data_IF_340027595338
#
_entry.id   IF_340027595338
#
_cell.length_a   1.000
_cell.length_b   1.000
_cell.length_c   1.000
_cell.angle_alpha   90.00
_cell.angle_beta   90.00
_cell.angle_gamma   90.00
#
_symmetry.space_group_name_H-M   'P 1'
#
loop_
_entity.id
_entity.type
_entity.pdbx_description
1 polymer ?
#
# COMPACT_ATOMS: atom_id res chain seq x y z
N UNK A 1 -16.85 14.17 -4.98
CA UNK A 1 -15.56 14.26 -5.86
C UNK A 1 -14.78 13.41 -5.93
N UNK A 2 -14.44 12.49 -7.18
CA UNK A 2 -13.24 11.29 -7.08
C UNK A 2 -12.12 12.26 -6.63
N UNK A 3 -11.46 11.26 -5.83
CA UNK A 3 -10.14 11.44 -5.35
C UNK A 3 -9.36 10.54 -6.39
N UNK A 4 -9.05 11.50 -7.25
CA UNK A 4 -8.20 10.55 -8.77
C UNK A 4 -6.61 10.57 -7.88
N UNK A 5 -6.12 9.41 -8.01
CA UNK A 5 -4.29 9.52 -8.03
C UNK A 5 -3.77 10.52 -9.08
N UNK A 6 -2.84 11.53 -8.51
CA UNK A 6 -2.71 12.12 -8.16
C UNK A 6 -0.85 11.66 -9.19
N UNK A 7 -0.38 10.98 -10.06
CA UNK A 7 1.39 10.33 -10.29
C UNK A 7 2.05 11.45 -11.09
N UNK A 8 1.40 12.42 -11.02
CA UNK A 8 2.28 14.14 -12.06
C UNK A 8 3.31 14.29 -10.96
N UNK A 9 3.70 13.97 -9.47
CA UNK A 9 5.21 14.44 -8.54
C UNK A 9 5.96 12.84 -8.87
N UNK A 10 5.44 11.73 -9.45
CA UNK A 10 6.18 10.58 -9.52
C UNK A 10 7.55 10.84 -10.39
N UNK A 11 8.55 10.59 -9.78
CA UNK A 11 9.93 10.42 -10.21
C UNK A 11 10.22 9.53 -11.35
N UNK A 12 9.63 8.71 -11.22
CA UNK A 12 10.07 7.94 -12.94
C UNK A 12 8.41 7.21 -13.20
N UNK A 13 7.57 7.25 -13.94
CA UNK A 13 6.35 6.51 -13.74
C UNK A 13 6.45 5.34 -14.54
N UNK A 14 7.79 5.26 -15.33
CA UNK A 14 7.87 3.96 -16.51
C UNK A 14 8.34 2.91 -15.81
N UNK A 15 8.78 3.19 -14.80
CA UNK A 15 9.49 1.94 -13.26
C UNK A 15 8.58 1.64 -12.38
N UNK A 16 8.74 0.66 -11.80
CA UNK A 16 8.29 1.02 -10.48
C UNK A 16 9.06 0.69 -9.10
N UNK A 17 9.40 2.00 -8.71
CA UNK A 17 10.43 2.47 -8.03
C UNK A 17 10.09 2.62 -6.50
N UNK A 18 10.94 3.01 -5.25
CA UNK A 18 10.85 3.26 -4.71
C UNK A 18 10.21 4.43 -3.82
N UNK A 19 10.61 5.32 -4.95
CA UNK A 19 10.34 6.59 -4.59
C UNK A 19 9.16 7.13 -5.01
N UNK A 20 8.30 6.44 -6.17
CA UNK A 20 7.04 6.53 -6.41
C UNK A 20 6.12 5.71 -5.65
N UNK A 21 6.60 4.86 -4.91
CA UNK A 21 5.82 4.11 -3.92
C UNK A 21 5.35 4.90 -2.83
N UNK A 22 6.39 5.62 -2.34
CA UNK A 22 6.40 6.27 -1.76
C UNK A 22 5.52 7.89 -2.07
N UNK A 23 5.45 8.47 -2.60
CA UNK A 23 4.43 9.14 -3.39
C UNK A 23 3.07 8.81 -3.42
N UNK A 24 3.13 7.29 -3.95
CA UNK A 24 1.55 6.89 -4.15
C UNK A 24 1.23 6.52 -2.43
N UNK A 25 1.87 5.95 -1.61
CA UNK A 25 1.22 5.77 -0.15
C UNK A 25 1.27 6.94 0.38
N UNK A 26 1.44 8.49 0.19
CA UNK A 26 1.44 9.60 0.66
C UNK A 26 0.11 10.31 0.31
N UNK A 27 -0.34 10.38 -1.64
CA UNK A 27 -1.38 10.34 -2.16
C UNK A 27 -2.21 9.56 -1.37
N UNK A 28 -2.29 8.32 -1.03
CA UNK A 28 -3.29 7.37 -0.32
C UNK A 28 -4.04 7.80 0.74
N UNK A 29 -2.84 8.02 1.63
CA UNK A 29 -2.92 8.64 3.20
C UNK A 29 -3.72 10.52 3.07
N UNK A 30 -2.83 11.09 2.10
CA UNK A 30 -4.03 12.72 2.00
C UNK A 30 -5.43 12.85 1.61
N UNK A 31 -5.21 11.88 0.79
CA UNK A 31 -6.86 11.33 -0.02
C UNK A 31 -7.92 10.60 0.81
N UNK A 32 -7.44 10.35 2.45
CA UNK A 32 -7.75 9.51 3.23
C UNK A 32 -8.74 8.21 2.40
N UNK A 33 -7.74 7.26 1.97
CA UNK A 33 -8.26 6.32 1.67
C UNK A 33 -8.42 5.11 2.31
N UNK A 34 -9.81 4.64 2.79
CA UNK A 34 -10.34 3.35 3.50
C UNK A 34 -9.73 2.26 3.33
N UNK A 35 -9.84 1.22 4.27
CA UNK A 35 -9.64 0.04 4.39
C UNK A 35 -10.75 -1.27 4.21
N UNK A 36 -10.47 -2.01 3.02
CA UNK A 36 -11.29 -2.92 2.73
C UNK A 36 -10.24 -4.22 2.34
N UNK A 37 -10.66 -5.49 3.01
CA UNK A 37 -9.89 -6.68 3.01
C UNK A 37 -9.77 -6.91 1.90
N UNK A 38 -9.11 -7.45 0.93
CA UNK A 38 -8.78 -7.77 -0.33
C UNK A 38 -9.36 -6.81 -1.23
N UNK A 39 -9.12 -5.37 -1.15
CA UNK A 39 -8.48 -4.12 -2.42
C UNK A 39 -7.30 -3.73 -2.38
N UNK A 40 -7.21 -3.29 -2.91
CA UNK A 40 -5.54 -2.44 -3.43
C UNK A 40 -6.08 -1.20 -4.19
N UNK A 41 -6.23 -0.60 -3.63
CA UNK A 41 -6.49 0.88 -4.11
C UNK A 41 -7.62 0.84 -5.30
N UNK A 42 -8.33 0.09 -5.68
CA UNK A 42 -9.39 0.71 -6.04
C UNK A 42 -10.42 1.09 -5.65
N UNK A 43 -11.63 1.92 -6.40
CA UNK A 43 -12.92 2.24 -5.77
C UNK A 43 -13.86 1.21 -5.41
N UNK A 44 -14.31 1.26 -4.31
CA UNK A 44 -15.29 0.65 -3.57
C UNK A 44 -16.67 0.88 -3.97
N UNK A 45 -17.05 0.39 -5.15
CA UNK A 45 -18.13 0.42 -5.64
C UNK A 45 -19.29 -0.75 -5.01
N UNK A 46 -20.58 -0.61 -5.33
CA UNK A 46 -21.55 -1.45 -4.46
C UNK A 46 -21.26 -3.08 -4.89
N UNK A 47 -21.14 -3.03 -6.18
CA UNK A 47 -20.86 -4.59 -7.15
C UNK A 47 -19.46 -4.81 -6.17
N UNK A 48 -18.14 -3.96 -6.07
CA UNK A 48 -17.01 -4.48 -5.81
C UNK A 48 -17.34 -4.82 -4.16
N UNK A 49 -18.26 -3.74 -3.10
CA UNK A 49 -18.51 -4.31 -1.77
C UNK A 49 -18.98 -5.39 -1.73
N UNK A 50 -20.25 -5.87 -2.46
CA UNK A 50 -20.67 -6.87 -2.97
C UNK A 50 -19.90 -8.15 -2.50
N UNK A 51 -19.19 -8.20 -4.01
CA UNK A 51 -18.02 -9.34 -3.93
C UNK A 51 -17.10 -9.63 -2.96
N UNK A 52 -16.64 -8.41 -2.25
CA UNK A 52 -16.04 -8.54 -0.95
C UNK A 52 -16.32 -9.38 0.10
N UNK A 53 -17.88 -8.44 0.28
CA UNK A 53 -18.80 -8.75 1.35
C UNK A 53 -18.96 -10.70 1.88
N UNK A 54 -19.15 -11.17 0.16
CA UNK A 54 -19.37 -12.35 -0.12
C UNK A 54 -18.00 -13.44 0.03
N UNK A 55 -16.78 -12.68 -0.39
CA UNK A 55 -15.49 -13.32 -0.01
C UNK A 55 -15.35 -13.27 1.08
N UNK A 56 -15.28 -12.35 1.57
CA UNK A 56 -15.14 -12.37 3.49
C UNK A 56 -16.29 -11.95 4.51
N UNK A 57 -16.82 -12.79 4.79
CA UNK A 57 -17.91 -12.32 5.22
C UNK A 57 -17.46 -12.03 7.12
N UNK A 58 -16.28 -12.59 7.47
CA UNK A 58 -16.28 -12.43 9.23
C UNK A 58 -15.20 -11.08 9.16
N UNK A 59 -14.08 -10.81 7.92
CA UNK A 59 -13.20 -9.62 7.24
C UNK A 59 -14.03 -8.17 7.24
N UNK A 60 -14.85 -8.24 6.00
CA UNK A 60 -16.44 -7.54 5.99
C UNK A 60 -17.39 -7.33 6.02
N UNK A 61 -17.84 -8.36 6.24
CA UNK A 61 -19.32 -8.66 7.51
C UNK A 61 -19.78 -7.61 8.65
N UNK A 62 -18.15 -8.57 9.02
CA UNK A 62 -18.60 -7.81 10.22
C UNK A 62 -18.35 -6.28 11.01
N UNK A 63 -17.92 -5.73 9.54
CA UNK A 63 -17.80 -4.11 9.40
C UNK A 63 -18.90 -3.47 8.22
N UNK A 64 -19.34 -4.10 7.70
CA UNK A 64 -20.79 -4.13 6.70
C UNK A 64 -21.30 -2.12 6.70
N UNK A 65 -21.64 -1.91 7.76
CA UNK A 65 -22.75 -1.04 8.42
C UNK A 65 -21.82 0.49 7.88
N UNK A 66 -20.62 0.41 8.93
CA UNK A 66 -19.28 1.06 8.69
C UNK A 66 -18.93 1.43 7.34
N UNK A 67 -18.43 0.37 6.88
CA UNK A 67 -18.01 0.13 5.12
C UNK A 67 -18.47 1.09 4.40
N UNK A 68 -19.84 0.53 4.05
CA UNK A 68 -21.09 1.12 3.63
C UNK A 68 -21.00 2.79 3.84
N UNK A 69 -21.21 3.29 5.34
CA UNK A 69 -21.07 4.70 5.56
C UNK A 69 -19.90 5.44 5.20
N UNK A 70 -18.64 4.99 5.50
CA UNK A 70 -17.41 5.34 5.64
C UNK A 70 -16.75 5.47 4.28
N UNK A 71 -16.39 3.82 3.42
CA UNK A 71 -15.94 3.52 2.52
C UNK A 71 -16.60 3.66 1.13
N UNK A 72 -17.86 3.66 1.03
CA UNK A 72 -18.45 3.24 -0.43
C UNK A 72 -18.04 4.42 -0.72
N UNK A 73 -17.83 4.30 -2.38
CA UNK A 73 -17.44 4.89 -3.40
C UNK A 73 -16.13 6.12 -3.04
N UNK A 74 -14.69 5.41 -2.00
CA UNK A 74 -13.85 5.99 -1.65
C UNK A 74 -13.01 4.68 -2.37
N UNK A 75 -11.87 5.21 -2.52
CA UNK A 75 -10.49 4.28 -2.80
C UNK A 75 -9.94 3.56 -1.72
N UNK A 76 -10.25 1.95 -1.72
CA UNK A 76 -10.14 1.19 -0.29
C UNK A 76 -8.76 0.21 -0.61
N UNK A 77 -8.04 -0.22 0.25
CA UNK A 77 -7.05 -1.17 0.13
C UNK A 77 -6.80 -1.75 1.02
N UNK A 78 -5.97 -2.72 1.65
CA UNK A 78 -5.82 -3.90 2.67
C UNK A 78 -4.15 -3.44 2.61
N UNK A 79 -3.40 -3.94 3.94
CA UNK A 79 -1.96 -3.43 4.17
C UNK A 79 -1.17 -3.93 2.76
N UNK A 80 -1.31 -4.91 2.29
CA UNK A 80 -0.65 -5.39 1.37
C UNK A 80 -1.14 -5.07 0.12
N UNK A 81 -2.42 -4.57 0.18
CA UNK A 81 -3.15 -4.20 -1.05
C UNK A 81 -2.41 -2.59 -1.37
N UNK A 82 -1.91 -1.87 -0.82
CA UNK A 82 -1.41 -0.37 -0.83
C UNK A 82 0.00 -0.58 -1.70
N UNK A 83 0.39 -1.52 -0.99
CA UNK A 83 1.85 -2.11 -1.90
C UNK A 83 1.66 -2.78 -2.99
N UNK A 84 0.71 -3.74 -3.02
CA UNK A 84 0.07 -4.51 -4.12
C UNK A 84 -0.63 -3.22 -5.46
N UNK A 85 -1.54 -2.18 -5.09
CA UNK A 85 -1.66 -1.38 -5.59
C UNK A 85 -1.00 -0.20 -6.46
N UNK A 86 -0.15 0.24 -6.01
CA UNK A 86 1.14 0.40 -6.46
C UNK A 86 1.72 -0.06 -7.61
N UNK A 87 2.50 -1.50 -7.21
CA UNK A 87 3.03 -2.15 -8.53
C UNK A 87 2.02 -2.76 -9.61
N UNK A 88 0.45 -2.86 -9.26
CA UNK A 88 -0.40 -2.64 -10.46
C UNK A 88 -0.89 -1.95 -11.25
N UNK A 89 -0.31 -0.66 -10.74
CA UNK A 89 -0.71 0.74 -11.33
C UNK A 89 0.00 0.84 -12.67
N UNK A 90 -0.96 0.96 -13.63
CA UNK A 90 -0.68 1.54 -15.02
C UNK A 90 -0.95 3.32 -14.96
N UNK A 91 0.12 3.57 -15.17
CA UNK A 91 0.60 4.91 -15.07
C UNK A 91 -0.25 5.80 -16.42
N UNK A 92 -0.45 4.70 -17.80
CA UNK A 92 -0.95 5.36 -18.69
C UNK A 92 -2.50 5.57 -18.97
N UNK A 93 -2.94 4.52 -18.15
CA UNK A 93 -4.60 4.67 -17.90
C UNK A 93 -5.01 5.19 -16.79
N UNK A 94 -4.41 5.14 -15.23
CA UNK A 94 -4.73 5.63 -14.52
C UNK A 94 -5.21 4.95 -13.75
N UNK A 95 -5.04 3.27 -13.78
CA UNK A 95 -6.10 2.46 -13.52
C UNK A 95 -5.23 1.08 -12.99
N UNK A 96 -5.58 0.44 -11.74
CA UNK A 96 -5.33 -0.78 -11.28
C UNK A 96 -5.61 -1.79 -11.64
N UNK A 97 -4.71 -2.62 -12.48
CA UNK A 97 -5.05 -4.06 -13.24
C UNK A 97 -4.74 -5.27 -12.16
N UNK A 98 -5.56 -6.20 -11.83
CA UNK A 98 -4.99 -7.48 -10.98
C UNK A 98 -3.88 -7.67 -11.58
N UNK A 99 -2.88 -8.13 -10.75
CA UNK A 99 -1.10 -9.05 -11.24
C UNK A 99 -0.72 -8.19 -12.72
N UNK A 100 -0.41 -7.31 -12.35
CA UNK A 100 0.41 -6.51 -13.89
C UNK A 100 1.33 -5.96 -13.30
N UNK A 101 2.72 -5.74 -14.24
CA UNK A 101 3.87 -5.30 -14.04
C UNK A 101 5.04 -6.10 -13.40
N UNK A 102 4.44 -7.43 -13.29
CA UNK A 102 5.49 -8.70 -12.31
C UNK A 102 5.13 -8.57 -10.87
N UNK A 103 4.19 -7.82 -10.16
CA UNK A 103 3.95 -7.91 -9.04
C UNK A 103 2.96 -8.99 -8.86
N UNK A 104 3.07 -10.67 -7.97
CA UNK A 104 2.44 -11.35 -7.57
C UNK A 104 1.24 -11.23 -6.53
N UNK A 105 0.15 -11.73 -6.88
CA UNK A 105 -1.10 -11.74 -5.77
C UNK A 105 -0.62 -12.66 -4.49
N UNK A 106 0.12 -11.55 -3.16
CA UNK A 106 0.67 -12.38 -2.36
C UNK A 106 0.13 -11.45 -1.15
N UNK A 107 0.58 -12.33 0.22
CA UNK A 107 0.04 -11.94 1.64
C UNK A 107 1.04 -10.77 1.99
N UNK A 108 1.03 -10.35 3.26
CA UNK A 108 2.15 -9.37 3.77
C UNK A 108 3.39 -10.39 4.27
N UNK A 109 2.95 -11.51 5.05
CA UNK A 109 4.29 -12.51 5.26
C UNK A 109 4.53 -13.55 3.56
N UNK A 110 3.95 -13.40 2.83
CA UNK A 110 4.46 -13.80 1.32
C UNK A 110 5.37 -12.80 0.90
N UNK A 111 5.07 -11.15 0.92
CA UNK A 111 5.44 -10.41 0.70
C UNK A 111 7.64 -10.28 1.34
N UNK A 112 7.33 -10.46 2.56
CA UNK A 112 8.16 -10.97 3.56
C UNK A 112 8.89 -11.60 3.20
N UNK A 113 8.71 -12.92 3.04
CA UNK A 113 9.23 -14.70 2.75
C UNK A 113 10.34 -14.36 1.18
N UNK A 114 9.43 -13.50 0.59
CA UNK A 114 10.53 -13.12 -1.02
C UNK A 114 10.88 -12.29 -0.86
N UNK A 115 10.88 -11.46 0.10
CA UNK A 115 12.00 -10.81 0.16
C UNK A 115 13.60 -11.11 0.05
N UNK A 116 14.91 -10.60 -0.84
CA UNK A 116 16.01 -11.24 -0.31
C UNK A 116 16.58 -9.98 0.08
N UNK A 117 16.26 -8.98 0.21
CA UNK A 117 17.18 -8.02 1.08
C UNK A 117 16.39 -7.67 2.37
N UNK A 118 16.44 -7.86 3.65
CA UNK A 118 15.78 -7.63 4.68
C UNK A 118 16.39 -7.50 6.11
N UNK A 119 16.22 -7.48 7.05
CA UNK A 119 16.67 -7.07 8.12
C UNK A 119 15.83 -7.01 9.19
N UNK A 120 16.03 -7.16 10.83
CA UNK A 120 15.90 -6.58 12.06
C UNK A 120 15.50 -5.06 11.88
N UNK A 121 14.59 -5.05 13.06
CA UNK A 121 14.34 -3.25 13.00
C UNK A 121 15.67 -2.44 13.34
N UNK A 122 16.64 -3.00 13.98
CA UNK A 122 17.73 -2.27 14.32
C UNK A 122 19.04 -2.09 13.79
N UNK A 123 18.52 -2.94 12.70
CA UNK A 123 19.42 -2.60 11.04
C UNK A 123 18.54 -1.95 10.28
N UNK A 124 17.58 -1.41 10.37
CA UNK A 124 16.97 -0.70 8.92
C UNK A 124 17.47 0.75 8.40
N UNK A 125 17.87 0.88 7.90
CA UNK A 125 18.71 1.62 6.62
C UNK A 125 17.41 2.99 6.71
N UNK A 126 17.61 4.22 6.66
CA UNK A 126 16.84 5.49 6.63
C UNK A 126 16.63 5.56 5.01
N UNK A 127 15.86 4.70 4.18
CA UNK A 127 15.83 4.45 2.68
C UNK A 127 14.13 4.45 2.66
N UNK A 128 14.00 5.90 2.13
CA UNK A 128 12.13 5.82 1.59
C UNK A 128 11.87 4.58 0.77
N UNK A 129 10.39 4.08 1.15
CA UNK A 129 10.30 3.12 0.49
C UNK A 129 10.39 1.67 0.56
N UNK A 130 11.26 1.53 1.48
CA UNK A 130 11.08 -0.11 1.96
C UNK A 130 9.92 -0.31 2.45
N UNK A 131 9.44 -1.52 3.00
CA UNK A 131 8.28 -1.78 3.49
C UNK A 131 8.64 -2.33 5.22
N UNK A 132 7.75 -2.10 6.25
CA UNK A 132 8.21 -2.78 7.29
C UNK A 132 6.92 -3.35 7.79
N UNK A 133 7.58 -4.35 8.87
CA UNK A 133 6.70 -5.84 8.63
C UNK A 133 6.59 -6.38 10.07
N UNK A 134 5.70 -6.80 10.04
CA UNK A 134 5.48 -7.92 11.41
C UNK A 134 4.38 -9.05 10.62
N UNK A 135 3.90 -9.98 11.33
CA UNK A 135 3.64 -10.90 10.74
C UNK A 135 2.35 -10.77 11.31
N UNK A 136 1.55 -11.15 9.33
CA UNK A 136 -0.08 -10.45 9.04
C UNK A 136 0.09 -8.95 8.88
N UNK A 137 0.85 -7.86 8.77
CA UNK A 137 0.65 -6.87 7.98
C UNK A 137 2.09 -6.30 8.09
N UNK A 138 2.05 -5.30 6.84
CA UNK A 138 3.04 -4.45 6.46
C UNK A 138 2.58 -3.13 6.17
N UNK A 139 3.92 -2.29 5.93
CA UNK A 139 3.66 -1.15 5.77
C UNK A 139 4.62 0.07 5.13
N UNK A 140 4.64 1.01 4.68
CA UNK A 140 5.58 1.74 3.70
C UNK A 140 6.22 2.57 4.28
N UNK A 141 7.69 2.37 4.60
CA UNK A 141 8.51 3.67 5.15
C UNK A 141 8.40 5.26 4.26
N UNK A 142 8.18 6.04 4.86
CA UNK A 142 8.45 7.19 3.65
C UNK A 142 9.64 8.15 4.42
N UNK A 143 10.67 7.64 4.88
CA UNK A 143 11.93 8.63 5.44
C UNK A 143 11.23 9.19 6.92
N UNK A 144 12.23 9.28 7.56
CA UNK A 144 12.61 10.54 8.48
C UNK A 144 11.55 9.88 9.75
N UNK A 145 11.69 8.51 9.82
CA UNK A 145 11.25 7.65 11.12
C UNK A 145 9.54 7.36 10.81
N UNK A 146 8.60 7.71 9.72
CA UNK A 146 7.21 8.03 9.05
C UNK A 146 7.08 6.68 8.17
N UNK A 147 5.97 6.05 8.47
CA UNK A 147 5.25 4.90 7.88
C UNK A 147 3.65 5.33 7.40
N UNK A 148 3.52 4.83 6.39
CA UNK A 148 2.02 4.81 5.82
C UNK A 148 1.62 3.60 5.56
N UNK A 149 0.45 3.31 6.46
CA UNK A 149 0.02 1.82 6.79
C UNK A 149 -1.13 2.03 6.78
N UNK A 150 -2.28 0.79 5.99
CA UNK A 150 -3.27 0.72 5.72
C UNK A 150 -3.81 -0.02 7.02
N UNK A 151 -4.24 -0.01 8.26
CA UNK A 151 -3.95 -0.13 9.74
C UNK A 151 -5.38 -0.79 10.08
N UNK A 152 -6.16 -0.96 9.11
CA UNK A 152 -7.44 -1.61 9.64
C UNK A 152 -8.99 -1.08 9.48
N UNK A 153 -10.09 -1.90 9.25
CA UNK A 153 -11.39 -1.24 8.97
C UNK A 153 -11.95 0.48 8.75
N UNK A 154 -11.67 0.49 10.34
CA UNK A 154 -12.21 1.67 11.82
C UNK A 154 -11.09 3.06 11.50
N UNK A 155 -9.72 2.58 10.51
CA UNK A 155 -8.62 3.47 10.74
C UNK A 155 -9.04 3.87 8.86
N UNK A 156 -8.89 3.29 7.95
CA UNK A 156 -8.18 3.22 6.83
C UNK A 156 -6.54 3.53 6.63
N UNK A 157 -6.23 4.06 5.46
CA UNK A 157 -4.82 4.38 5.53
C UNK A 157 -4.10 5.66 6.59
N UNK A 158 -3.30 5.77 7.12
CA UNK A 158 -2.80 6.04 8.67
C UNK A 158 -1.47 6.51 7.94
N UNK A 159 -1.04 7.51 8.63
CA UNK A 159 0.28 7.70 8.45
C UNK A 159 0.55 7.38 10.25
N UNK A 160 2.08 6.77 10.57
CA UNK A 160 2.24 6.77 12.00
C UNK A 160 3.75 6.28 12.31
N UNK A 161 4.07 6.77 13.54
CA UNK A 161 5.82 7.01 13.61
C UNK A 161 6.24 5.58 13.47
N UNK A 162 7.01 5.27 12.98
CA UNK A 162 8.06 3.92 13.09
C UNK A 162 7.83 3.69 14.59
N UNK A 163 8.53 4.31 15.64
CA UNK A 163 8.74 4.12 17.20
C UNK A 163 7.81 3.82 17.50
N UNK A 164 6.18 3.62 17.16
CA UNK A 164 5.21 3.48 17.76
C UNK A 164 4.56 2.41 17.26
N UNK A 165 5.44 1.39 16.46
CA UNK A 165 4.08 0.45 16.31
C UNK A 165 5.51 -0.27 16.35
N UNK A 166 5.10 -1.57 16.52
CA UNK A 166 5.45 -3.29 16.65
C UNK A 166 5.99 -3.72 15.69
N UNK A 167 6.46 -2.89 14.78
CA UNK A 167 7.32 -4.11 13.54
C UNK A 167 8.81 -4.66 13.88
N UNK A 168 8.89 -6.03 13.11
CA UNK A 168 9.73 -7.01 13.75
C UNK A 168 10.68 -6.52 12.57
N UNK A 169 10.45 -6.73 11.40
CA UNK A 169 12.18 -6.44 10.31
C UNK A 169 11.21 -5.33 9.33
N UNK A 170 11.96 -4.75 8.08
CA UNK A 170 12.34 -3.95 7.20
C UNK A 170 12.78 -5.19 6.30
N UNK A 171 12.48 -4.57 4.90
CA UNK A 171 12.91 -5.38 3.82
C UNK A 171 12.08 -4.55 2.43
N UNK A 172 13.15 -4.68 1.37
CA UNK A 172 13.40 -4.56 0.19
C UNK A 172 11.91 -5.27 -0.84
N UNK A 173 10.91 -4.61 -1.40
CA UNK A 173 10.04 -5.12 -1.54
C UNK A 173 10.83 -5.90 -3.34
N UNK A 174 10.25 -7.08 -3.32
CA UNK A 174 11.01 -7.95 -4.58
C UNK A 174 10.31 -7.34 -5.68
N UNK A 175 9.86 -6.81 -6.21
CA UNK A 175 9.01 -6.05 -7.28
C UNK A 175 9.41 -4.61 -7.46
N UNK A 176 9.99 -3.89 -6.44
CA UNK A 176 10.32 -2.67 -6.55
C UNK A 176 11.78 -2.36 -7.08
N UNK A 177 12.22 -1.46 -7.97
CA UNK A 177 13.64 -0.96 -7.85
C UNK A 177 13.63 -0.06 -6.82
N UNK A 178 14.67 0.00 -6.47
CA UNK A 178 15.62 0.74 -5.20
C UNK A 178 16.35 1.50 -6.12
N UNK A 179 16.26 2.91 -6.24
CA UNK A 179 17.48 4.06 -6.67
C UNK A 179 17.51 5.14 -5.57
N UNK A 180 18.17 5.87 -5.87
CA UNK A 180 18.98 7.12 -5.13
C UNK A 180 18.25 8.07 -5.57
N UNK A 181 17.85 9.34 -4.61
CA UNK A 181 18.00 10.76 -5.58
C UNK A 181 18.83 11.15 -6.35
N UNK A 182 20.30 10.74 -6.22
CA UNK A 182 21.29 11.38 -7.40
C UNK A 182 20.60 10.61 -8.53
N UNK A 183 20.94 9.27 -8.68
CA UNK A 183 19.90 8.60 -9.75
C UNK A 183 19.04 9.11 -10.30
N UNK A 184 18.12 9.97 -10.26
CA UNK A 184 16.95 10.56 -10.63
C UNK A 184 17.57 12.18 -11.65
N UNK A 185 19.07 12.40 -10.70
CA UNK A 185 18.89 14.07 -12.07
C UNK A 185 20.34 13.95 -12.75
N UNK A 186 20.43 12.57 -13.11
CA UNK A 186 21.44 12.27 -14.22
C UNK A 186 20.90 11.72 -15.40
#
# INVERSE_FOLDING_TARGET
MSIELDVSAFVDPTTKNNLDLVIYAENAWENGWGYVWGTYGSVLTDSLFASKLAQYPDGVGNYEDFIRQNWLGRRTTDCVGLIKGYGWLDTSTMSISYGINGMPDVGADGMYNNATVKGDMSTMPDTPGLAVWHSGHIGVYIGNGEVIEAMGTKYGVVKTQLSERSWTAWLQIPYINYISESEVTS
#
